data_IF_868475067870
#
_entry.id   IF_868475067870
#
_cell.length_a   1.000
_cell.length_b   1.000
_cell.length_c   1.000
_cell.angle_alpha   90.00
_cell.angle_beta   90.00
_cell.angle_gamma   90.00
#
_symmetry.space_group_name_H-M   'P 1'
#
loop_
_entity.id
_entity.type
_entity.pdbx_description
1 polymer ?
#
# COMPACT_ATOMS: atom_id res chain seq x y z
N UNK A 1 19.14 -3.26 -19.11
CA UNK A 1 20.12 -3.25 -18.06
C UNK A 1 20.04 -2.16 -16.38
N UNK A 2 19.37 -1.50 -16.30
CA UNK A 2 18.93 -0.71 -15.28
C UNK A 2 18.23 -1.94 -14.25
N UNK A 3 17.19 -2.31 -14.54
CA UNK A 3 16.48 -3.54 -14.11
C UNK A 3 17.26 -4.61 -12.73
N UNK A 4 18.39 -4.87 -14.11
CA UNK A 4 19.06 -6.32 -13.35
C UNK A 4 20.07 -5.31 -11.80
N UNK A 5 20.71 -4.22 -12.48
CA UNK A 5 21.42 -3.62 -11.43
C UNK A 5 20.48 -3.63 -10.40
N UNK A 6 19.16 -2.71 -10.24
CA UNK A 6 18.67 -2.19 -9.03
C UNK A 6 18.20 -3.38 -8.31
N UNK A 7 17.70 -4.67 -9.32
CA UNK A 7 17.51 -6.04 -8.59
C UNK A 7 18.41 -6.24 -7.45
N UNK A 8 19.59 -6.44 -7.74
CA UNK A 8 20.31 -7.58 -7.30
C UNK A 8 20.75 -5.97 -5.75
N UNK A 9 21.09 -4.89 -5.89
CA UNK A 9 21.08 -4.09 -4.81
C UNK A 9 20.01 -3.90 -4.19
N UNK A 10 18.69 -4.17 -4.33
CA UNK A 10 17.68 -5.03 -3.19
C UNK A 10 18.38 -6.04 -2.34
N UNK A 11 19.22 -6.72 -2.30
CA UNK A 11 19.43 -7.67 -1.49
C UNK A 11 20.19 -7.57 -0.71
N UNK A 12 20.83 -6.06 -0.66
CA UNK A 12 21.09 -5.56 0.21
C UNK A 12 20.52 -5.03 1.73
N UNK A 13 19.42 -4.56 1.07
CA UNK A 13 18.10 -4.11 2.07
C UNK A 13 18.03 -5.26 3.32
N UNK A 14 17.52 -4.19 4.15
CA UNK A 14 17.28 -5.31 5.33
C UNK A 14 15.67 -4.81 6.27
N UNK A 15 15.28 -5.35 6.94
CA UNK A 15 13.87 -4.85 7.51
C UNK A 15 14.52 -3.68 8.16
N UNK A 16 15.05 -2.91 8.86
CA UNK A 16 15.40 -1.57 9.19
C UNK A 16 15.51 -0.62 8.24
N UNK A 17 15.78 -0.91 7.00
CA UNK A 17 15.82 0.10 5.93
C UNK A 17 14.50 0.18 5.35
N UNK A 18 13.38 -0.04 5.66
CA UNK A 18 12.26 0.17 5.35
C UNK A 18 11.52 1.62 5.99
N UNK A 19 12.03 1.86 7.11
CA UNK A 19 11.44 3.15 7.28
C UNK A 19 12.23 4.33 6.56
N UNK A 20 13.39 4.08 5.84
CA UNK A 20 13.49 5.27 5.43
C UNK A 20 12.79 5.26 3.86
N UNK A 21 12.45 4.08 3.98
CA UNK A 21 11.77 4.25 2.03
C UNK A 21 10.40 4.67 1.86
N UNK A 22 9.67 4.55 2.99
CA UNK A 22 8.08 5.26 3.00
C UNK A 22 8.55 6.60 3.29
N UNK A 23 6.80 7.89 2.48
CA UNK A 23 7.11 8.91 2.25
C UNK A 23 7.14 10.00 4.03
N UNK A 24 7.94 10.41 4.45
CA UNK A 24 7.88 11.94 5.26
C UNK A 24 6.40 13.01 4.58
N UNK A 25 6.63 13.48 5.24
CA UNK A 25 5.35 14.82 5.62
C UNK A 25 5.26 15.51 4.53
N UNK A 26 6.64 16.39 4.25
CA UNK A 26 7.33 16.73 2.98
C UNK A 26 7.30 16.61 2.17
N UNK A 27 7.06 15.17 1.40
CA UNK A 27 7.31 14.39 0.52
C UNK A 27 6.03 14.01 -0.19
N UNK A 28 5.24 14.24 0.64
CA UNK A 28 3.16 14.08 0.38
C UNK A 28 2.52 14.77 -0.41
N UNK A 29 2.29 14.19 -0.98
CA UNK A 29 1.11 15.37 -2.53
C UNK A 29 0.85 16.37 -1.83
N UNK A 30 0.37 17.42 -2.31
CA UNK A 30 -0.28 18.64 -1.99
C UNK A 30 -1.28 18.75 -1.25
N UNK A 31 -2.24 17.47 -2.00
CA UNK A 31 -3.55 16.87 -1.06
C UNK A 31 -3.54 16.67 -0.04
N UNK A 32 -2.50 16.01 0.42
CA UNK A 32 -2.04 15.77 1.96
C UNK A 32 -1.69 17.48 2.59
N UNK A 33 -1.71 18.25 2.15
CA UNK A 33 -1.06 19.70 2.65
C UNK A 33 -1.93 19.49 4.29
N UNK A 34 -1.17 20.05 5.24
CA UNK A 34 -2.24 19.70 7.00
C UNK A 34 -2.61 18.83 7.36
N UNK A 35 -2.31 17.55 6.91
CA UNK A 35 -2.18 16.19 7.38
C UNK A 35 -0.76 16.24 8.20
N UNK A 36 -1.28 14.99 8.90
CA UNK A 36 -0.26 14.87 9.84
C UNK A 36 -0.36 13.09 9.97
N UNK A 37 1.01 12.46 10.65
CA UNK A 37 1.45 11.11 10.83
C UNK A 37 0.22 10.88 11.81
N UNK A 38 -0.64 9.84 11.65
CA UNK A 38 -1.82 9.21 12.42
C UNK A 38 -1.22 7.59 12.92
N UNK A 39 -0.37 6.83 12.06
CA UNK A 39 0.18 5.99 12.52
C UNK A 39 1.70 5.69 12.02
N UNK A 40 2.50 5.12 11.90
CA UNK A 40 3.90 4.77 11.37
C UNK A 40 4.67 3.59 12.63
N UNK A 41 5.36 2.50 11.97
CA UNK A 41 5.78 1.51 12.63
C UNK A 41 6.07 0.43 11.45
N UNK A 42 6.22 -0.54 12.25
CA UNK A 42 7.18 -2.16 11.66
C UNK A 42 5.19 -2.53 11.82
N UNK A 43 5.39 -3.23 10.56
CA UNK A 43 4.48 -4.08 9.80
C UNK A 43 4.63 -5.55 9.72
N UNK A 44 4.79 -6.39 10.44
CA UNK A 44 5.04 -7.91 10.46
C UNK A 44 3.64 -8.66 9.94
N UNK A 45 4.14 -9.82 10.25
CA UNK A 45 3.13 -10.78 9.45
C UNK A 45 1.97 -11.24 10.18
N UNK A 46 2.08 -11.36 11.94
CA UNK A 46 1.03 -11.48 12.50
C UNK A 46 0.22 -10.09 12.61
N UNK A 47 0.61 -8.57 12.46
CA UNK A 47 -0.09 -7.05 12.80
C UNK A 47 -0.81 -7.82 10.82
N UNK A 48 0.03 -7.86 9.85
CA UNK A 48 -1.04 -8.10 8.77
C UNK A 48 -1.95 -8.84 8.85
N UNK A 49 -1.76 -9.91 9.22
CA UNK A 49 -2.84 -11.34 9.52
C UNK A 49 -4.08 -10.56 10.39
N UNK A 50 -3.91 -9.79 11.34
CA UNK A 50 -4.93 -8.89 12.03
C UNK A 50 -5.61 -8.38 11.31
N UNK A 51 -5.33 -7.75 10.36
CA UNK A 51 -5.80 -6.68 9.67
C UNK A 51 -6.09 -7.15 8.32
N UNK A 52 -6.30 -8.36 8.13
CA UNK A 52 -6.33 -8.83 6.54
C UNK A 52 -7.97 -9.63 6.71
N UNK A 53 -8.39 -10.61 5.63
CA UNK A 53 -9.23 -11.01 5.71
C UNK A 53 -9.26 -12.63 6.70
N UNK A 54 -10.90 -12.97 6.79
CA UNK A 54 -10.50 -13.74 7.60
C UNK A 54 -9.82 -15.47 7.26
N UNK A 55 -9.25 -15.22 6.40
CA UNK A 55 -7.62 -16.66 6.19
C UNK A 55 -6.75 -15.61 6.19
N UNK A 56 -6.19 -14.89 6.45
CA UNK A 56 -5.18 -14.45 6.15
C UNK A 56 -4.38 -14.92 8.13
N UNK A 57 -3.03 -15.76 7.50
CA UNK A 57 -2.20 -15.89 8.00
C UNK A 57 -1.16 -15.53 8.48
N UNK A 58 0.08 -15.14 9.78
CA UNK A 58 1.35 -15.05 9.82
C UNK A 58 2.30 -15.70 8.88
N UNK A 59 1.22 -17.72 8.36
CA UNK A 59 2.09 -18.82 8.17
C UNK A 59 1.89 -18.19 6.71
N UNK A 60 1.15 -17.71 6.21
CA UNK A 60 0.38 -18.22 4.87
C UNK A 60 1.28 -16.70 4.20
N UNK A 61 1.30 -15.79 5.23
CA UNK A 61 2.26 -14.28 4.45
C UNK A 61 3.80 -14.77 4.24
N UNK A 62 4.24 -15.54 5.10
CA UNK A 62 5.62 -16.46 5.71
C UNK A 62 5.89 -16.97 4.24
N UNK A 63 5.05 -17.86 3.86
CA UNK A 63 4.89 -18.97 2.76
C UNK A 63 5.15 -18.37 1.51
N UNK A 64 4.16 -17.04 1.51
CA UNK A 64 4.13 -16.27 0.10
C UNK A 64 5.80 -15.68 0.28
N UNK A 65 6.92 -15.59 1.15
CA UNK A 65 7.78 -15.37 1.01
C UNK A 65 8.16 -13.71 1.36
N UNK A 66 6.81 -12.97 2.30
CA UNK A 66 7.00 -12.33 2.95
C UNK A 66 8.11 -12.12 4.37
N UNK A 67 9.23 -11.13 4.26
CA UNK A 67 9.75 -11.12 5.49
C UNK A 67 9.70 -9.85 6.62
N UNK A 68 8.64 -8.87 5.96
CA UNK A 68 8.26 -7.62 7.03
C UNK A 68 7.97 -6.75 6.56
N UNK A 69 7.50 -5.32 7.20
CA UNK A 69 7.49 -4.20 6.46
C UNK A 69 7.32 -3.06 7.44
N UNK A 70 6.95 -1.55 6.62
CA UNK A 70 7.05 -0.90 7.72
C UNK A 70 6.12 0.19 6.86
N UNK A 71 5.37 1.08 7.94
CA UNK A 71 3.90 1.75 7.65
C UNK A 71 3.80 3.30 7.79
N UNK A 72 3.48 3.90 7.28
CA UNK A 72 3.39 5.37 7.10
C UNK A 72 2.03 6.03 6.70
N UNK A 73 0.88 6.60 7.93
CA UNK A 73 0.08 6.58 7.50
C UNK A 73 -0.42 8.21 7.50
N UNK A 74 -1.32 8.85 7.06
CA UNK A 74 -1.34 10.25 7.09
C UNK A 74 -3.14 10.94 7.09
N UNK A 75 -3.07 11.15 8.01
CA UNK A 75 -5.02 11.54 8.38
C UNK A 75 -5.50 13.40 8.41
N UNK A 76 -5.95 13.23 8.66
CA UNK A 76 -6.59 14.96 8.77
C UNK A 76 -6.60 15.14 10.00
N UNK A 77 -6.43 15.99 10.86
CA UNK A 77 -6.33 17.07 11.83
C UNK A 77 -7.92 16.47 12.31
N UNK A 78 -8.10 16.58 13.92
CA UNK A 78 -8.94 16.28 14.59
C UNK A 78 -10.44 17.39 13.97
N UNK A 79 -10.10 18.25 13.89
CA UNK A 79 -11.24 19.49 13.47
C UNK A 79 -11.25 20.08 11.71
N UNK A 80 -10.90 19.08 10.90
CA UNK A 80 -11.24 18.64 9.59
C UNK A 80 -12.75 18.24 9.24
N UNK A 81 -13.58 18.92 8.72
CA UNK A 81 -14.66 18.58 8.38
C UNK A 81 -15.25 17.03 7.59
N UNK A 82 -15.71 16.16 7.91
CA UNK A 82 -15.84 14.75 6.68
C UNK A 82 -17.26 15.11 5.68
N UNK A 83 -17.03 14.98 4.48
CA UNK A 83 -18.36 15.01 3.93
C UNK A 83 -17.40 14.20 2.46
N UNK A 84 -18.73 14.13 1.38
CA UNK A 84 -18.23 13.07 0.18
C UNK A 84 -17.73 13.54 -0.39
N UNK A 85 -16.36 12.78 -1.07
CA UNK A 85 -15.11 13.27 -1.81
C UNK A 85 -14.15 13.41 -0.95
N UNK A 86 -14.05 13.28 0.24
CA UNK A 86 -12.95 14.02 1.35
C UNK A 86 -11.26 12.74 1.69
N UNK A 87 -10.66 12.66 1.58
CA UNK A 87 -9.70 11.35 1.56
C UNK A 87 -9.01 12.08 3.11
N UNK A 88 -9.52 10.74 3.81
CA UNK A 88 -9.13 10.73 4.91
C UNK A 88 -8.09 9.76 5.53
N UNK A 89 -7.21 9.18 4.53
CA UNK A 89 -6.35 8.72 4.89
C UNK A 89 -5.58 8.88 3.21
N UNK A 90 -3.69 9.34 4.03
CA UNK A 90 -2.71 8.40 2.62
C UNK A 90 -1.52 7.95 3.18
N UNK A 91 -1.89 6.60 2.57
CA UNK A 91 -0.76 5.69 3.43
C UNK A 91 0.22 5.35 2.27
N UNK A 92 1.77 5.37 3.16
CA UNK A 92 2.57 4.97 2.11
C UNK A 92 3.40 3.50 2.63
N UNK A 93 3.54 2.69 2.22
CA UNK A 93 4.22 0.75 2.86
C UNK A 93 5.43 0.67 2.29
N UNK A 94 6.42 0.08 2.38
CA UNK A 94 7.64 -0.64 2.41
C UNK A 94 7.35 -1.84 2.38
N UNK A 95 7.12 -3.56 2.00
CA UNK A 95 7.39 -4.57 2.39
C UNK A 95 8.75 -5.11 1.79
N UNK A 96 9.45 -5.78 2.68
CA UNK A 96 10.13 -6.88 1.85
C UNK A 96 10.34 -7.99 1.63
N UNK A 97 10.57 -8.87 0.66
CA UNK A 97 10.44 -10.37 0.56
C UNK A 97 11.54 -10.85 -0.03
N UNK A 98 11.70 -12.17 0.06
CA UNK A 98 13.15 -13.08 -0.57
C UNK A 98 13.56 -13.10 -1.20
N UNK A 99 12.77 -12.76 -2.10
CA UNK A 99 12.96 -12.19 -3.70
C UNK A 99 11.94 -11.89 -4.90
N UNK A 100 12.65 -11.12 -6.32
CA UNK A 100 11.25 -10.59 -6.79
C UNK A 100 10.22 -11.50 -7.31
N UNK A 101 10.39 -13.11 -7.15
CA UNK A 101 9.13 -13.74 -7.35
C UNK A 101 8.00 -13.70 -6.74
N UNK A 102 8.43 -13.70 -5.49
CA UNK A 102 7.41 -13.56 -4.26
C UNK A 102 7.02 -11.81 -4.49
N UNK A 103 7.30 -11.19 -4.84
CA UNK A 103 6.52 -10.07 -4.83
C UNK A 103 5.88 -10.25 -5.98
N UNK A 104 5.52 -10.56 -7.21
CA UNK A 104 4.76 -10.67 -8.28
C UNK A 104 4.16 -11.82 -7.57
N UNK A 105 4.09 -12.81 -7.01
CA UNK A 105 2.99 -13.65 -6.25
C UNK A 105 2.25 -12.87 -5.50
N UNK A 106 3.04 -12.03 -4.82
CA UNK A 106 1.84 -11.28 -3.71
C UNK A 106 1.01 -10.68 -4.51
N UNK A 107 1.22 -10.00 -5.24
CA UNK A 107 0.80 -8.88 -5.74
C UNK A 107 -0.80 -9.57 -6.67
N UNK A 108 -0.27 -10.56 -7.12
CA UNK A 108 -1.41 -11.56 -7.70
C UNK A 108 -2.20 -12.75 -7.15
N UNK A 109 -1.42 -13.20 -6.63
CA UNK A 109 -2.12 -14.59 -6.05
C UNK A 109 -2.42 -14.17 -4.02
N UNK A 110 -2.06 -13.32 -3.74
CA UNK A 110 -2.79 -12.56 -2.48
C UNK A 110 -3.33 -11.72 -2.78
N UNK A 111 -2.89 -10.38 -2.74
CA UNK A 111 -3.41 -8.95 -3.26
C UNK A 111 -4.55 -8.89 -3.76
N UNK A 112 -4.41 -9.02 -4.93
CA UNK A 112 -5.97 -9.15 -6.20
C UNK A 112 -6.71 -10.49 -5.32
N UNK A 113 -6.32 -11.53 -5.69
CA UNK A 113 -7.18 -12.57 -5.50
C UNK A 113 -8.19 -12.22 -3.76
N UNK A 114 -7.12 -12.22 -3.01
CA UNK A 114 -7.82 -12.36 -1.51
C UNK A 114 -8.95 -11.03 -1.77
N UNK A 115 -8.62 -9.77 -2.17
CA UNK A 115 -9.95 -8.86 -2.39
C UNK A 115 -10.62 -9.44 -3.53
N UNK A 116 -10.96 -10.07 -4.34
CA UNK A 116 -11.59 -10.34 -5.41
C UNK A 116 -12.12 -11.58 -4.63
N UNK A 117 -12.05 -12.50 -4.03
CA UNK A 117 -12.54 -13.65 -3.61
C UNK A 117 -12.89 -13.16 -2.05
N UNK A 118 -12.89 -12.32 -1.63
CA UNK A 118 -13.63 -11.44 -0.73
C UNK A 118 -14.77 -10.77 -0.54
N UNK A 119 -15.53 -10.47 -1.99
CA UNK A 119 -16.51 -9.36 -2.38
C UNK A 119 -17.97 -10.02 -1.64
N UNK A 120 -18.52 -9.05 -1.13
CA UNK A 120 -19.88 -9.69 -0.04
C UNK A 120 -19.22 -9.86 1.04
N UNK A 121 -18.19 -10.53 1.76
CA UNK A 121 -17.97 -10.92 2.94
C UNK A 121 -17.97 -9.37 3.62
N UNK A 122 -17.54 -9.35 4.86
CA UNK A 122 -17.07 -8.59 5.89
C UNK A 122 -15.59 -8.37 6.20
N UNK A 123 -15.49 -6.99 6.09
CA UNK A 123 -13.67 -6.56 6.52
C UNK A 123 -13.46 -6.10 7.31
N UNK A 124 -14.32 -6.31 8.79
CA UNK A 124 -13.75 -5.80 9.86
C UNK A 124 -14.96 -4.60 10.77
N UNK A 125 -15.28 -4.01 11.50
CA UNK A 125 -15.89 -3.18 12.03
C UNK A 125 -16.89 -2.51 11.41
N UNK A 126 -17.90 -3.71 11.15
CA UNK A 126 -18.96 -3.63 10.45
C UNK A 126 -19.23 -3.05 9.09
N UNK A 127 -18.18 -2.60 7.76
CA UNK A 127 -17.68 -2.68 7.02
C UNK A 127 -17.60 -4.15 5.98
N UNK A 128 -18.56 -3.79 5.45
CA UNK A 128 -18.60 -5.12 4.08
C UNK A 128 -18.27 -4.52 2.79
N UNK A 129 -16.87 -5.51 2.32
CA UNK A 129 -16.61 -5.46 0.87
C UNK A 129 -17.37 -5.60 -0.03
N UNK A 130 -17.65 -4.26 -0.90
CA UNK A 130 -19.04 -4.01 -1.89
C UNK A 130 -18.20 -4.27 -3.17
N UNK A 131 -17.45 -3.84 -3.69
CA UNK A 131 -16.83 -4.04 -5.04
C UNK A 131 -15.25 -4.10 -5.09
N UNK A 132 -14.22 -4.53 -6.06
CA UNK A 132 -13.20 -4.37 -6.02
C UNK A 132 -13.09 -4.30 -7.57
N UNK A 133 -12.41 -3.08 -8.16
CA UNK A 133 -12.12 -2.86 -10.12
C UNK A 133 -10.51 -2.75 -9.71
N UNK A 134 -10.32 -3.67 -10.44
CA UNK A 134 -8.92 -3.25 -11.40
C UNK A 134 -8.40 -2.21 -12.00
N UNK A 135 -7.80 -1.30 -11.98
CA UNK A 135 -7.23 -0.21 -12.19
C UNK A 135 -5.88 -0.34 -12.89
N UNK A 136 -5.80 0.22 -14.35
CA UNK A 136 -5.05 0.64 -15.40
C UNK A 136 -3.70 1.14 -14.57
N UNK A 137 -2.26 0.91 -14.47
CA UNK A 137 -1.85 1.87 -14.10
C UNK A 137 -0.09 1.45 -14.89
N UNK A 138 0.37 2.55 -15.18
CA UNK A 138 2.17 2.46 -15.83
C UNK A 138 2.62 3.45 -15.32
N UNK A 139 4.57 3.59 -15.51
CA UNK A 139 5.86 4.71 -15.52
C UNK A 139 6.05 3.42 -14.29
N UNK A 140 6.08 2.58 -14.10
CA UNK A 140 6.67 2.05 -12.92
C UNK A 140 8.22 1.20 -13.45
N UNK A 141 9.27 0.95 -13.01
CA UNK A 141 10.40 0.30 -13.29
C UNK A 141 10.04 -1.13 -13.49
N UNK A 142 9.48 -1.77 -12.83
CA UNK A 142 9.12 -3.61 -12.59
C UNK A 142 7.82 -3.50 -13.03
N UNK A 143 6.71 -4.68 -12.16
CA UNK A 143 5.20 -4.54 -12.08
C UNK A 143 4.91 -4.07 -11.19
N UNK A 144 3.07 -3.47 -11.70
CA UNK A 144 2.78 -3.04 -11.01
C UNK A 144 1.11 -2.84 -11.11
N UNK A 145 0.36 -2.86 -10.23
CA UNK A 145 -1.06 -3.57 -10.12
C UNK A 145 -1.59 -2.28 -9.28
N UNK A 146 -3.11 -2.20 -9.91
CA UNK A 146 -4.14 -1.30 -9.14
C UNK A 146 -5.41 -1.79 -9.10
N UNK A 147 -5.94 -1.69 -7.77
CA UNK A 147 -7.43 -1.99 -7.38
C UNK A 147 -7.87 -0.62 -6.67
N UNK A 148 -9.32 -0.08 -7.30
CA UNK A 148 -10.59 0.59 -6.11
C UNK A 148 -11.32 -0.71 -5.39
N UNK A 149 -11.32 -0.11 -4.38
CA UNK A 149 -12.28 -1.01 -3.52
C UNK A 149 -13.42 -0.09 -3.11
N UNK A 150 -14.60 -0.98 -2.46
CA UNK A 150 -15.17 0.02 -2.37
C UNK A 150 -16.49 -0.96 -1.35
N UNK A 151 -15.95 0.26 0.15
CA UNK A 151 -16.75 -0.41 1.37
C UNK A 151 -18.25 0.21 2.09
N UNK A 152 -18.93 -0.59 2.19
CA UNK A 152 -20.19 -0.44 2.62
C UNK A 152 -20.11 -0.30 4.22
N UNK A 153 -20.99 0.86 5.36
CA UNK A 153 -21.78 0.40 6.79
C UNK A 153 -23.05 0.98 7.06
N UNK A 154 -23.14 1.08 7.60
CA UNK A 154 -24.01 1.95 8.44
C UNK A 154 -24.27 3.42 8.38
N UNK A 155 -22.93 3.18 8.42
CA UNK A 155 -22.11 4.92 8.53
C UNK A 155 -22.04 5.77 6.88
N UNK A 156 -21.98 4.85 6.03
CA UNK A 156 -21.89 5.32 4.46
C UNK A 156 -20.74 4.33 3.60
N UNK A 157 -20.44 5.16 2.67
CA UNK A 157 -19.86 4.45 1.93
C UNK A 157 -18.34 4.94 2.27
N UNK A 158 -17.34 4.11 2.00
CA UNK A 158 -15.97 4.48 1.69
C UNK A 158 -15.36 3.68 0.69
N UNK A 159 -14.52 4.77 -0.30
CA UNK A 159 -13.55 3.91 -1.37
C UNK A 159 -12.01 3.76 -0.72
N UNK A 160 -11.28 2.61 -1.54
CA UNK A 160 -9.40 2.86 -0.93
C UNK A 160 -9.37 3.09 -2.78
N UNK A 161 -8.30 3.72 -3.05
CA UNK A 161 -7.52 3.43 -4.34
C UNK A 161 -6.11 2.88 -3.43
N UNK A 162 -5.92 1.54 -3.89
CA UNK A 162 -4.35 0.75 -3.92
C UNK A 162 -3.43 0.72 -4.88
N UNK A 163 -2.26 1.07 -5.04
CA UNK A 163 -1.14 0.38 -6.02
C UNK A 163 -0.64 0.10 -5.48
N UNK A 164 -0.39 -1.40 -6.04
CA UNK A 164 1.22 -1.91 -5.30
C UNK A 164 1.77 -2.24 -6.72
N UNK A 165 3.45 -1.37 -6.39
CA UNK A 165 4.47 -1.57 -7.34
C UNK A 165 6.11 -2.33 -6.60
N UNK A 166 6.55 -3.19 -7.65
CA UNK A 166 7.68 -3.84 -7.14
C UNK A 166 9.02 -3.05 -8.07
N UNK A 167 10.03 -2.92 -6.81
CA UNK A 167 11.59 -2.36 -7.09
C UNK A 167 12.66 -3.70 -6.47
N UNK A 168 12.63 -4.53 -7.95
CA UNK A 168 13.36 -5.93 -7.39
C UNK A 168 12.63 -6.46 -6.03
N UNK A 169 13.17 -6.91 -4.86
CA UNK A 169 12.45 -7.66 -3.98
C UNK A 169 11.70 -7.03 -2.64
N UNK A 170 11.72 -5.43 -2.93
CA UNK A 170 10.62 -4.55 -2.48
C UNK A 170 9.28 -4.29 -2.78
N UNK A 171 8.31 -4.58 -2.21
CA UNK A 171 6.94 -4.19 -2.26
C UNK A 171 6.34 -2.90 -2.01
N UNK A 172 6.30 -1.45 -2.68
CA UNK A 172 6.01 -0.12 -2.64
C UNK A 172 4.18 -0.21 -2.54
N UNK A 173 3.48 0.16 -1.60
CA UNK A 173 2.06 0.26 -1.83
C UNK A 173 1.95 1.71 -1.29
N UNK A 174 1.33 2.25 -2.02
CA UNK A 174 0.37 3.61 -1.76
C UNK A 174 -0.63 3.86 -1.97
N UNK A 175 -1.56 3.90 -1.16
CA UNK A 175 -2.75 3.86 -0.30
C UNK A 175 -3.24 5.24 -0.13
N UNK A 176 -5.30 5.45 -0.61
CA UNK A 176 -5.99 7.06 -0.91
C UNK A 176 -7.20 5.92 -0.39
N UNK A 177 -7.44 6.52 0.97
CA UNK A 177 -8.87 6.21 1.70
C UNK A 177 -9.86 7.27 1.18
N UNK A 178 -10.98 7.60 0.85
CA UNK A 178 -12.06 8.09 0.91
C UNK A 178 -13.33 8.16 1.40
N UNK A 179 -13.91 8.86 1.75
CA UNK A 179 -15.52 8.87 2.12
C UNK A 179 -16.04 9.24 0.35
N UNK A 180 -17.07 7.80 0.37
CA UNK A 180 -18.11 8.09 -0.58
C UNK A 180 -17.46 6.95 -1.50
N UNK A 181 -18.30 7.26 -3.10
CA UNK A 181 -17.59 6.17 -4.16
C UNK A 181 -16.62 7.00 -5.12
N UNK A 182 -15.10 7.22 -4.40
CA UNK A 182 -14.39 7.94 -5.45
C UNK A 182 -13.02 7.20 -5.73
N UNK A 183 -13.02 7.87 -7.30
CA UNK A 183 -11.46 6.86 -7.86
C UNK A 183 -10.37 8.02 -7.93
N UNK A 184 -9.46 7.52 -6.81
CA UNK A 184 -8.09 8.49 -6.69
C UNK A 184 -7.03 8.25 -7.35
N UNK A 185 -7.36 7.41 -8.56
CA UNK A 185 -5.84 6.89 -9.24
C UNK A 185 -4.57 7.94 -9.53
N UNK A 186 -5.40 8.95 -9.80
CA UNK A 186 -4.21 10.23 -10.25
C UNK A 186 -3.23 10.40 -8.81
N UNK A 187 -4.26 10.45 -7.96
CA UNK A 187 -3.70 11.05 -6.57
C UNK A 187 -2.86 9.67 -6.12
N UNK A 188 -3.47 8.60 -5.94
CA UNK A 188 -2.63 6.86 -5.80
C UNK A 188 -1.16 7.09 -6.40
N UNK A 189 -1.37 7.34 -7.86
CA UNK A 189 -0.27 7.25 -8.87
C UNK A 189 0.49 8.17 -8.46
N UNK A 190 0.15 9.71 -7.91
CA UNK A 190 1.23 10.53 -8.10
C UNK A 190 2.57 9.92 -6.47
N UNK A 191 1.47 9.37 -5.50
CA UNK A 191 2.20 8.95 -3.94
C UNK A 191 2.81 7.66 -4.46
N UNK A 192 2.11 6.54 -5.56
CA UNK A 192 3.07 5.96 -6.00
C UNK A 192 4.38 6.12 -6.50
N UNK A 193 4.85 6.57 -7.23
CA UNK A 193 6.23 7.09 -8.18
C UNK A 193 6.64 8.02 -7.25
N UNK A 194 6.07 8.63 -6.28
CA UNK A 194 6.90 9.29 -5.13
C UNK A 194 7.40 8.43 -4.72
N UNK A 195 6.53 7.42 -3.89
CA UNK A 195 7.20 6.33 -3.11
C UNK A 195 8.00 5.46 -3.75
N UNK A 196 8.02 5.09 -5.19
CA UNK A 196 8.84 4.36 -6.09
C UNK A 196 10.43 5.30 -5.88
N UNK A 197 10.55 6.67 -6.46
CA UNK A 197 12.14 7.25 -6.17
C UNK A 197 12.31 7.46 -4.85
N UNK A 198 11.71 7.23 -3.93
CA UNK A 198 12.44 6.86 -2.39
C UNK A 198 12.57 5.72 -2.26
N UNK A 199 12.29 4.54 -2.64
CA UNK A 199 12.93 3.43 -2.66
C UNK A 199 13.92 3.05 -3.17
N UNK A 200 13.71 3.63 -4.35
CA UNK A 200 15.12 3.80 -5.46
C UNK A 200 16.33 4.12 -4.85
N UNK A 201 16.30 5.11 -4.22
CA UNK A 201 17.11 6.46 -3.73
C UNK A 201 17.68 5.52 -2.47
N UNK A 202 17.04 4.73 -1.77
CA UNK A 202 17.21 4.39 -0.09
C UNK A 202 18.16 2.93 -0.92
N UNK A 203 17.73 2.49 -1.89
CA UNK A 203 18.44 0.82 -2.68
C UNK A 203 19.54 1.32 -3.06
N UNK A 204 19.89 2.78 -3.73
CA UNK A 204 21.70 3.12 -3.87
C UNK A 204 22.12 3.91 -3.21
N UNK A 205 21.55 4.02 -1.85
CA UNK A 205 22.36 4.63 -1.40
C UNK A 205 22.41 6.08 -1.19
N UNK A 206 21.74 6.98 -1.63
CA UNK A 206 21.69 8.36 -2.31
C UNK A 206 20.29 9.19 -1.42
N UNK A 207 19.84 8.05 -0.58
CA UNK A 207 18.52 9.04 0.35
C UNK A 207 19.25 9.56 1.73
#
# INVERSE_FOLDING_TARGET
MTTLALNRATFRISQADLEFMVLDKETMPAQFQGYQVVRDGVLDNQMMAEHGFAESTAERFREAGRLGGFMREFGPTANMPVFDGFDFIGATVAHLFENPDAVSGWMHDVFIKDFEDNVGNSVGDGHQLGSVQRLETSGFYDEAVALKVLQGSAAGLLSSTVIDFQVGRILGVAFVGSVGDQNRLELASELAHTLEKRIVQVVLGSA
#
